data_IF_203552486616
#
_entry.id   IF_203552486616
#
_cell.length_a   1.000
_cell.length_b   1.000
_cell.length_c   1.000
_cell.angle_alpha   90.00
_cell.angle_beta   90.00
_cell.angle_gamma   90.00
#
_symmetry.space_group_name_H-M   'P 1'
#
loop_
_entity.id
_entity.type
_entity.pdbx_description
1 polymer ?
#
# COMPACT_ATOMS: atom_id res chain seq x y z
N UNK A 1 -21.45 4.80 -16.04
CA UNK A 1 -20.93 6.20 -15.74
C UNK A 1 -20.05 6.63 -14.96
N UNK A 2 -19.34 7.70 -15.41
CA UNK A 2 -17.87 8.21 -14.80
C UNK A 2 -17.92 9.27 -14.73
N UNK A 3 -17.75 9.58 -13.05
CA UNK A 3 -17.80 11.41 -12.82
C UNK A 3 -15.84 11.14 -12.58
N UNK A 4 -15.19 12.68 -12.55
CA UNK A 4 -13.79 12.93 -12.75
C UNK A 4 -14.29 13.76 -11.61
N UNK A 5 -13.36 13.97 -10.75
CA UNK A 5 -12.95 15.66 -10.19
C UNK A 5 -11.91 16.58 -10.76
N UNK A 6 -11.78 17.25 -10.78
CA UNK A 6 -10.65 18.18 -11.30
C UNK A 6 -8.86 17.93 -10.39
N UNK A 7 -8.87 16.96 -9.44
CA UNK A 7 -8.72 16.89 -8.71
C UNK A 7 -7.70 15.15 -9.61
N UNK A 8 -6.50 15.08 -9.31
CA UNK A 8 -5.90 13.48 -9.22
C UNK A 8 -4.98 13.22 -8.38
N UNK A 9 -4.80 12.06 -8.27
CA UNK A 9 -3.84 11.48 -6.95
C UNK A 9 -2.41 12.23 -6.51
N UNK A 10 -2.21 12.59 -5.34
CA UNK A 10 -0.78 12.58 -5.68
C UNK A 10 0.06 11.64 -4.96
N UNK A 11 -0.09 10.44 -4.61
CA UNK A 11 0.86 9.31 -4.28
C UNK A 11 0.43 8.11 -4.99
N UNK A 12 -0.78 7.46 -4.85
CA UNK A 12 -1.20 6.25 -5.69
C UNK A 12 -2.97 6.66 -5.71
N UNK A 13 -3.49 6.17 -6.58
CA UNK A 13 -5.30 5.73 -6.53
C UNK A 13 -5.69 4.73 -5.70
N UNK A 14 -6.56 4.35 -5.41
CA UNK A 14 -6.94 3.45 -4.18
C UNK A 14 -8.34 3.30 -4.66
N UNK A 15 -8.94 2.21 -5.13
CA UNK A 15 -10.08 1.74 -5.38
C UNK A 15 -10.76 1.25 -4.50
N UNK A 16 -12.04 1.68 -4.40
CA UNK A 16 -12.69 1.21 -2.94
C UNK A 16 -14.16 0.76 -3.82
N UNK A 17 -14.63 -0.50 -3.49
CA UNK A 17 -16.23 -0.81 -3.75
C UNK A 17 -17.07 -0.19 -2.92
N UNK A 18 -17.77 1.01 -2.59
CA UNK A 18 -19.11 0.97 -2.31
C UNK A 18 -20.14 0.47 -2.07
N UNK A 19 -20.80 -0.55 -3.08
CA UNK A 19 -21.69 -1.16 -3.09
C UNK A 19 -22.21 -2.06 -4.59
N UNK A 20 -22.69 -2.74 -4.45
CA UNK A 20 -22.60 -3.37 -6.11
C UNK A 20 -23.00 -2.30 -7.55
N UNK A 21 -21.68 -2.63 -8.27
CA UNK A 21 -21.63 -1.57 -9.00
C UNK A 21 -21.36 -0.11 -8.55
N UNK A 22 -21.00 0.51 -7.67
CA UNK A 22 -20.21 1.53 -7.81
C UNK A 22 -19.02 1.71 -7.17
N UNK A 23 -18.24 2.06 -7.56
CA UNK A 23 -16.25 2.61 -7.60
C UNK A 23 -16.04 4.04 -7.26
N UNK A 24 -15.37 3.93 -5.68
CA UNK A 24 -14.81 5.54 -5.68
C UNK A 24 -13.62 5.40 -5.88
N UNK A 25 -12.24 6.13 -6.20
CA UNK A 25 -11.25 6.34 -6.19
C UNK A 25 -10.83 7.40 -5.78
N UNK A 26 -10.22 7.30 -4.56
CA UNK A 26 -9.15 8.16 -3.56
C UNK A 26 -7.82 7.93 -4.12
N UNK A 27 -6.80 9.03 -3.23
CA UNK A 27 -5.12 9.05 -3.07
C UNK A 27 -5.18 8.35 -2.17
N UNK A 28 -3.94 7.74 -1.90
CA UNK A 28 -3.23 6.79 -0.90
C UNK A 28 -3.27 7.71 0.49
N UNK A 29 -2.81 9.19 0.36
CA UNK A 29 -2.69 10.41 0.92
C UNK A 29 -3.34 11.28 1.58
N UNK A 30 -5.10 11.09 0.92
CA UNK A 30 -5.84 11.19 1.52
C UNK A 30 -6.80 10.95 1.18
N UNK A 31 -7.00 9.22 1.91
CA UNK A 31 -8.11 8.58 1.71
C UNK A 31 -9.62 9.12 2.16
N UNK A 32 -9.82 10.05 1.92
CA UNK A 32 -11.48 10.61 2.83
C UNK A 32 -11.89 11.15 1.41
N UNK A 33 -10.94 12.48 0.37
CA UNK A 33 -11.14 13.09 -1.00
C UNK A 33 -10.97 12.12 -1.79
N UNK A 34 -12.67 12.06 -2.60
CA UNK A 34 -12.80 11.29 -3.52
C UNK A 34 -12.23 12.22 -4.80
N UNK A 35 -11.57 11.23 -5.47
CA UNK A 35 -11.13 11.74 -7.22
C UNK A 35 -11.76 11.71 -8.50
N UNK A 36 -12.74 10.26 -8.17
CA UNK A 36 -13.59 10.06 -8.95
C UNK A 36 -14.59 9.03 -8.83
N UNK A 37 -15.87 8.62 -9.19
CA UNK A 37 -16.82 7.57 -9.24
C UNK A 37 -16.97 7.10 -10.35
N UNK A 38 -17.17 5.79 -9.69
CA UNK A 38 -17.52 4.92 -11.20
C UNK A 38 -19.15 4.37 -10.87
N UNK A 39 -20.58 4.28 -11.28
CA UNK A 39 -21.60 3.70 -11.42
C UNK A 39 -21.91 2.97 -12.57
N UNK A 40 -22.34 2.16 -12.05
CA UNK A 40 -22.77 1.16 -13.32
C UNK A 40 -23.97 1.04 -13.10
N UNK A 41 -24.56 0.37 -14.45
CA UNK A 41 -26.27 0.39 -14.43
C UNK A 41 -27.37 0.35 -13.45
N UNK A 42 -26.53 -0.63 -12.93
CA UNK A 42 -27.22 -1.21 -11.55
C UNK A 42 -26.38 -0.91 -10.42
N UNK A 43 -25.92 0.73 -10.60
CA UNK A 43 -25.18 0.69 -9.23
C UNK A 43 -26.24 2.05 -8.02
N UNK A 44 -25.48 1.27 -7.25
CA UNK A 44 -26.84 1.83 -5.72
C UNK A 44 -26.07 3.03 -5.12
N UNK A 45 -26.78 4.20 -5.71
CA UNK A 45 -26.41 5.85 -5.38
C UNK A 45 -26.84 5.98 -4.00
N UNK A 46 -27.66 5.49 -3.41
CA UNK A 46 -28.35 5.95 -2.19
C UNK A 46 -27.33 5.63 -1.06
N UNK A 47 -26.45 4.47 -1.73
CA UNK A 47 -25.01 4.04 -0.17
C UNK A 47 -24.08 4.61 -1.07
N UNK A 48 -23.86 5.61 -2.10
CA UNK A 48 -22.55 6.58 -2.21
C UNK A 48 -23.13 7.85 -1.83
N UNK A 49 -24.66 8.25 -1.54
CA UNK A 49 -24.84 9.56 -0.49
C UNK A 49 -24.55 9.47 0.84
N UNK A 50 -24.94 7.67 1.13
CA UNK A 50 -24.80 7.60 2.90
C UNK A 50 -22.92 7.35 2.86
N UNK A 51 -22.41 6.71 1.74
CA UNK A 51 -20.77 7.08 2.46
C UNK A 51 -19.87 8.49 1.94
N UNK A 52 -20.91 9.64 1.85
CA UNK A 52 -20.37 10.50 1.72
C UNK A 52 -21.08 11.60 2.64
N UNK A 53 -19.62 13.21 2.87
CA UNK A 53 -20.19 13.69 3.76
C UNK A 53 -19.71 14.81 3.04
N UNK A 54 -20.83 16.19 3.69
CA UNK A 54 -21.86 16.37 4.58
C UNK A 54 -22.79 16.35 3.93
N UNK A 55 -23.95 15.05 4.10
CA UNK A 55 -24.84 14.31 3.26
C UNK A 55 -25.61 15.57 3.01
N UNK A 56 -26.41 15.81 3.07
CA UNK A 56 -27.44 17.16 2.40
C UNK A 56 -26.94 17.79 1.59
N UNK A 57 -25.33 18.48 1.21
CA UNK A 57 -24.99 19.03 0.26
C UNK A 57 -24.39 18.01 -0.82
N UNK A 58 -23.75 17.00 -0.47
CA UNK A 58 -24.07 15.52 -1.26
C UNK A 58 -24.69 15.13 -2.39
N UNK A 59 -25.90 14.81 -2.02
CA UNK A 59 -27.12 14.27 -2.31
C UNK A 59 -27.43 14.81 -3.65
N UNK A 60 -27.11 16.20 -3.70
CA UNK A 60 -27.25 16.82 -4.62
C UNK A 60 -26.43 16.29 -5.96
N UNK A 61 -25.71 16.83 -5.78
CA UNK A 61 -24.23 16.06 -6.57
C UNK A 61 -24.34 15.32 -7.32
N UNK A 62 -24.76 14.03 -6.01
CA UNK A 62 -24.17 12.82 -7.02
C UNK A 62 -25.55 12.13 -7.35
N UNK A 63 -26.91 13.03 -7.88
CA UNK A 63 -27.93 12.92 -8.03
C UNK A 63 -27.79 13.17 -9.17
N UNK A 64 -26.75 14.34 -9.51
CA UNK A 64 -27.19 15.26 -10.61
C UNK A 64 -25.76 14.09 -11.68
N UNK A 65 -25.03 13.83 -10.87
CA UNK A 65 -24.06 12.33 -11.54
C UNK A 65 -24.60 11.29 -12.26
N UNK A 66 -25.49 10.83 -11.60
CA UNK A 66 -26.51 9.31 -11.87
C UNK A 66 -27.45 10.16 -13.16
N UNK A 67 -27.61 11.63 -13.23
CA UNK A 67 -28.64 12.00 -14.21
C UNK A 67 -27.99 12.07 -15.51
N UNK A 68 -26.24 11.53 -15.69
CA UNK A 68 -25.84 12.61 -17.02
C UNK A 68 -25.51 13.72 -16.87
N UNK A 69 -25.62 14.65 -15.76
CA UNK A 69 -25.36 15.83 -15.39
C UNK A 69 -23.75 16.24 -15.32
N UNK A 70 -23.12 17.29 -15.42
CA UNK A 70 -22.07 17.85 -14.69
C UNK A 70 -22.60 17.83 -13.02
N UNK A 71 -21.98 17.96 -11.95
CA UNK A 71 -22.06 18.17 -10.80
C UNK A 71 -21.12 19.12 -10.73
N UNK A 72 -21.99 20.39 -9.94
CA UNK A 72 -21.07 21.50 -9.43
C UNK A 72 -19.50 20.97 -9.28
N UNK A 73 -18.82 21.94 -8.88
CA UNK A 73 -17.01 22.15 -8.49
C UNK A 73 -17.29 21.21 -6.97
N UNK A 74 -18.08 20.27 -6.29
CA UNK A 74 -18.52 19.80 -4.86
C UNK A 74 -17.23 18.75 -5.08
N UNK A 75 -16.69 19.10 -4.01
CA UNK A 75 -15.49 18.32 -3.74
C UNK A 75 -16.18 17.16 -2.70
N UNK A 76 -16.28 15.52 -3.24
CA UNK A 76 -16.98 14.87 -2.34
C UNK A 76 -15.61 13.76 -1.51
N UNK A 77 -16.46 14.17 0.08
CA UNK A 77 -15.36 13.10 1.10
C UNK A 77 -16.37 11.79 1.65
N UNK A 78 -15.78 11.30 1.85
CA UNK A 78 -16.07 9.81 2.37
C UNK A 78 -16.23 10.23 3.60
N UNK A 79 -16.85 9.60 4.27
CA UNK A 79 -16.95 9.70 5.77
C UNK A 79 -16.27 8.66 6.08
N UNK A 80 -15.93 8.74 7.57
CA UNK A 80 -14.35 7.99 8.59
C UNK A 80 -14.27 6.70 8.38
N UNK A 81 -15.42 5.50 8.14
CA UNK A 81 -15.72 3.94 8.19
C UNK A 81 -15.31 3.92 6.82
N UNK A 82 -15.18 4.55 5.72
CA UNK A 82 -14.90 4.76 3.98
C UNK A 82 -13.80 4.75 3.83
N UNK A 83 -13.07 6.01 4.48
CA UNK A 83 -11.83 6.82 4.80
C UNK A 83 -11.23 5.29 5.14
N UNK A 84 -11.81 4.57 6.11
CA UNK A 84 -10.78 3.86 7.10
C UNK A 84 -10.54 2.48 5.89
N UNK A 85 -11.73 2.76 5.28
CA UNK A 85 -11.64 1.25 4.12
C UNK A 85 -10.64 1.64 3.35
N UNK A 86 -10.91 2.57 2.60
CA UNK A 86 -9.27 3.63 1.47
C UNK A 86 -8.47 3.18 1.87
N UNK A 87 -8.07 3.88 3.33
CA UNK A 87 -6.86 3.64 4.19
C UNK A 87 -5.72 1.71 3.87
N UNK A 88 -7.24 0.79 4.66
CA UNK A 88 -6.97 0.00 4.54
C UNK A 88 -6.37 -0.73 2.76
N UNK A 89 -7.21 -0.47 1.75
CA UNK A 89 -6.88 -0.73 0.51
C UNK A 89 -5.49 -0.40 0.25
N UNK A 90 -5.43 1.00 0.90
CA UNK A 90 -3.95 1.89 0.36
C UNK A 90 -3.02 1.14 0.47
N UNK A 91 -2.55 0.43 1.87
CA UNK A 91 -1.70 -0.21 2.74
C UNK A 91 -1.76 -1.55 1.97
N UNK A 92 -2.98 -2.02 1.25
CA UNK A 92 -2.84 -3.32 1.41
C UNK A 92 -2.37 -3.76 -0.33
N UNK A 93 -2.52 -2.32 -1.44
CA UNK A 93 -1.86 -1.91 -2.37
C UNK A 93 -0.28 -1.19 -3.03
N UNK A 94 -0.05 -0.67 -1.91
CA UNK A 94 0.75 0.45 -2.06
C UNK A 94 2.16 0.54 -0.95
N UNK A 95 1.48 0.05 -0.08
CA UNK A 95 3.02 -0.04 0.91
C UNK A 95 4.06 -0.24 0.69
N UNK A 96 5.09 0.14 0.74
CA UNK A 96 6.40 -0.14 0.17
C UNK A 96 7.05 -0.81 1.48
N UNK A 97 6.55 -0.62 2.37
CA UNK A 97 8.00 -1.40 4.24
C UNK A 97 6.40 -2.63 4.51
N UNK A 98 7.16 -3.32 4.94
CA UNK A 98 7.09 -4.73 5.45
C UNK A 98 5.55 -4.45 6.38
N UNK A 99 4.44 -5.32 6.64
CA UNK A 99 3.15 -5.01 7.37
C UNK A 99 3.33 -6.00 8.16
N UNK A 100 2.55 -6.49 9.56
CA UNK A 100 2.04 -7.63 9.48
C UNK A 100 0.38 -7.89 9.20
N UNK A 101 0.83 -8.74 8.01
CA UNK A 101 -0.16 -9.58 6.99
C UNK A 101 -1.49 -10.05 8.07
N UNK A 102 -0.98 -10.86 8.87
CA UNK A 102 -2.31 -11.55 9.77
C UNK A 102 -3.45 -10.33 10.56
N UNK A 103 -2.33 -9.09 10.78
CA UNK A 103 -3.50 -8.34 11.33
C UNK A 103 -4.32 -6.88 10.35
N UNK A 104 -3.24 -7.62 9.23
CA UNK A 104 -4.01 -6.52 7.94
C UNK A 104 -5.15 -6.99 7.48
N UNK A 105 -5.40 -8.64 8.21
CA UNK A 105 -6.63 -8.97 7.61
C UNK A 105 -7.96 -9.05 8.65
N UNK A 106 -7.25 -8.69 10.26
CA UNK A 106 -8.34 -7.90 11.24
C UNK A 106 -8.56 -6.57 10.82
N UNK A 107 -8.07 -5.72 10.34
CA UNK A 107 -8.37 -4.53 9.63
C UNK A 107 -8.85 -4.43 8.75
N UNK A 108 -8.89 -5.13 7.85
CA UNK A 108 -9.82 -5.34 6.41
C UNK A 108 -10.96 -6.16 7.00
N UNK A 109 -11.36 -6.81 7.82
CA UNK A 109 -12.49 -7.56 8.16
C UNK A 109 -13.17 -6.12 9.12
N UNK A 110 -12.83 -5.39 10.06
CA UNK A 110 -13.39 -4.38 10.67
C UNK A 110 -13.64 -3.20 10.04
N UNK A 111 -13.18 -2.77 8.81
CA UNK A 111 -13.60 -2.08 7.42
C UNK A 111 -14.58 -2.26 6.96
N UNK A 112 -14.63 -3.82 6.66
CA UNK A 112 -16.07 -4.74 5.80
C UNK A 112 -17.04 -4.66 6.93
N UNK A 113 -16.97 -4.73 8.03
CA UNK A 113 -17.89 -5.01 9.51
C UNK A 113 -18.68 -3.39 9.35
N UNK A 114 -17.91 -2.25 9.64
CA UNK A 114 -17.99 -1.07 9.65
C UNK A 114 -18.85 -0.01 8.31
N UNK A 115 -18.80 -1.09 7.13
CA UNK A 115 -18.79 -0.72 6.17
C UNK A 115 -20.50 -1.30 5.22
N UNK A 116 -20.64 -2.07 6.34
CA UNK A 116 -21.84 -2.90 6.26
C UNK A 116 -21.98 -4.22 5.26
N UNK A 117 -20.66 -4.76 5.31
CA UNK A 117 -20.27 -5.76 4.21
C UNK A 117 -19.76 -7.13 5.28
N UNK A 118 -21.16 -7.94 6.22
CA UNK A 118 -20.65 -8.36 7.01
C UNK A 118 -20.64 -10.32 7.01
N UNK A 119 -20.43 -10.57 5.39
CA UNK A 119 -19.86 -11.48 4.95
C UNK A 119 -18.71 -11.63 4.70
N UNK A 120 -17.89 -10.61 4.18
CA UNK A 120 -17.11 -10.50 3.82
C UNK A 120 -15.84 -10.18 4.93
N UNK A 121 -16.34 -9.64 6.03
CA UNK A 121 -16.06 -9.12 7.41
C UNK A 121 -15.87 -10.96 7.95
N UNK A 122 -16.95 -11.64 8.12
CA UNK A 122 -16.88 -13.11 8.77
C UNK A 122 -15.37 -14.37 7.76
N UNK A 123 -15.48 -13.76 6.13
CA UNK A 123 -14.51 -14.65 5.90
C UNK A 123 -13.18 -14.28 6.79
N UNK A 124 -13.34 -12.75 6.48
CA UNK A 124 -11.21 -12.45 7.54
C UNK A 124 -11.28 -13.07 8.47
N UNK A 125 -12.43 -12.66 9.51
CA UNK A 125 -12.29 -12.97 10.50
C UNK A 125 -12.21 -13.85 10.74
N UNK A 126 -12.81 -15.20 9.99
CA UNK A 126 -12.17 -16.52 10.15
C UNK A 126 -10.84 -17.36 10.30
N UNK A 127 -9.91 -16.50 9.00
CA UNK A 127 -8.88 -16.88 8.53
C UNK A 127 -8.14 -16.22 10.04
N UNK A 128 -8.37 -14.62 10.29
CA UNK A 128 -7.53 -14.10 11.18
C UNK A 128 -7.67 -14.43 12.70
N UNK A 129 -8.22 -15.71 13.11
CA UNK A 129 -8.40 -15.89 14.44
C UNK A 129 -7.89 -16.44 15.04
N UNK A 130 -6.57 -17.34 14.41
CA UNK A 130 -5.92 -17.85 15.37
C UNK A 130 -4.93 -16.36 16.03
N UNK A 131 -4.72 -15.43 14.68
CA UNK A 131 -4.13 -14.04 15.66
C UNK A 131 -4.27 -13.59 16.65
N UNK A 132 -5.78 -13.23 16.20
CA UNK A 132 -6.80 -12.63 17.33
C UNK A 132 -5.95 -13.04 18.31
N UNK A 133 -6.17 -14.16 18.77
CA UNK A 133 -6.03 -15.66 20.05
C UNK A 133 -4.72 -14.54 20.86
N UNK A 134 -3.84 -15.11 19.14
CA UNK A 134 -2.33 -14.90 20.12
C UNK A 134 -2.10 -13.19 21.03
N UNK A 135 -2.84 -12.17 20.05
CA UNK A 135 -2.56 -11.09 20.29
C UNK A 135 -3.54 -10.63 21.58
N UNK A 136 -4.63 -11.67 21.74
CA UNK A 136 -4.92 -11.57 23.79
C UNK A 136 -4.70 -12.20 24.28
N UNK A 137 -3.61 -13.04 24.10
CA UNK A 137 -2.59 -13.35 25.04
C UNK A 137 -1.46 -12.44 25.32
N UNK A 138 -0.85 -11.62 24.31
CA UNK A 138 0.23 -10.75 24.29
C UNK A 138 -0.19 -9.71 25.01
N UNK A 139 -1.82 -9.18 25.12
CA UNK A 139 -1.90 -8.02 25.78
C UNK A 139 -2.45 -8.29 26.83
N UNK A 140 -2.81 -9.61 27.61
CA UNK A 140 -3.29 -10.32 28.73
C UNK A 140 -1.66 -10.28 29.27
N UNK A 141 -0.30 -10.23 28.93
CA UNK A 141 0.52 -10.67 29.50
C UNK A 141 1.52 -9.13 29.41
N UNK A 142 0.69 -7.86 28.76
CA UNK A 142 1.51 -6.68 28.99
C UNK A 142 2.56 -6.47 27.36
N UNK A 143 2.38 -7.59 26.42
CA UNK A 143 3.63 -7.43 25.96
C UNK A 143 3.32 -6.14 24.60
N UNK A 144 1.72 -5.69 24.40
CA UNK A 144 1.65 -4.54 23.63
C UNK A 144 1.29 -3.39 24.05
N UNK A 145 1.78 -2.21 23.24
CA UNK A 145 1.75 -0.85 23.89
C UNK A 145 0.20 -0.42 23.95
N UNK A 146 -0.04 0.49 24.45
CA UNK A 146 -1.47 1.35 24.80
C UNK A 146 -2.44 1.42 23.53
N UNK A 147 -1.28 1.89 22.27
CA UNK A 147 -1.84 2.13 21.09
C UNK A 147 -2.27 0.86 20.57
N UNK A 148 -1.61 0.31 20.47
CA UNK A 148 -1.77 -0.88 19.93
C UNK A 148 -3.31 -1.73 20.57
N UNK A 149 -3.03 -1.72 21.83
CA UNK A 149 -4.08 -2.23 22.61
C UNK A 149 -5.35 -1.58 22.22
N UNK A 150 -5.30 -0.61 22.14
CA UNK A 150 -6.82 0.73 21.59
C UNK A 150 -7.19 -0.06 20.44
N UNK A 151 -6.53 0.06 19.34
CA UNK A 151 -7.05 -0.22 17.60
C UNK A 151 -6.95 -1.85 18.20
N UNK A 152 -6.15 -2.96 18.74
CA UNK A 152 -6.76 -4.34 18.85
C UNK A 152 -8.11 -4.49 19.37
N UNK A 153 -8.73 -3.62 20.30
CA UNK A 153 -10.32 -3.64 20.81
C UNK A 153 -11.08 -3.14 20.13
N UNK A 154 -10.53 -1.98 19.41
CA UNK A 154 -11.53 -1.94 18.42
C UNK A 154 -11.86 -2.79 17.35
N UNK A 155 -10.87 -3.70 16.61
CA UNK A 155 -10.92 -4.33 15.79
C UNK A 155 -11.38 -5.52 16.32
N UNK A 156 -11.42 -6.07 17.37
CA UNK A 156 -11.60 -7.32 17.74
C UNK A 156 -13.20 -6.96 18.32
N UNK A 157 -14.02 -5.80 18.63
CA UNK A 157 -15.08 -5.68 19.09
C UNK A 157 -15.81 -5.81 17.32
N UNK A 158 -15.75 -5.34 16.74
CA UNK A 158 -15.67 -5.38 15.17
C UNK A 158 -15.72 -6.42 14.70
N UNK A 159 -14.63 -7.23 14.43
CA UNK A 159 -14.73 -8.71 14.51
C UNK A 159 -15.78 -9.93 15.12
N UNK A 160 -15.91 -9.55 16.63
CA UNK A 160 -17.04 -10.26 17.68
C UNK A 160 -18.50 -9.86 16.80
N UNK A 161 -18.62 -8.53 16.30
CA UNK A 161 -19.73 -8.03 15.66
C UNK A 161 -20.36 -8.49 14.36
N UNK A 162 -19.17 -8.98 13.72
CA UNK A 162 -19.14 -9.62 12.31
C UNK A 162 -19.49 -11.35 12.30
N UNK A 163 -19.52 -12.04 13.15
CA UNK A 163 -19.41 -12.73 13.99
C UNK A 163 -20.30 -13.42 14.48
N UNK A 164 -21.25 -12.43 15.52
CA UNK A 164 -22.33 -12.96 16.89
C UNK A 164 -23.31 -13.44 16.36
N UNK A 165 -23.50 -14.17 15.35
CA UNK A 165 -24.70 -14.62 14.59
C UNK A 165 -24.13 -16.52 14.45
N UNK A 166 -22.79 -16.84 14.71
CA UNK A 166 -22.46 -17.71 14.32
C UNK A 166 -22.20 -18.63 15.77
N UNK A 167 -22.16 -20.25 15.76
CA UNK A 167 -21.82 -20.71 16.45
C UNK A 167 -20.22 -20.95 17.32
N UNK A 168 -19.28 -20.14 16.49
CA UNK A 168 -18.08 -20.26 17.02
C UNK A 168 -18.20 -18.45 17.28
N UNK A 169 -19.00 -17.57 16.92
CA UNK A 169 -19.05 -16.12 17.35
C UNK A 169 -18.91 -15.92 18.78
N UNK A 170 -18.90 -16.74 19.74
CA UNK A 170 -18.67 -16.35 21.42
C UNK A 170 -16.79 -16.62 21.79
N UNK A 171 -16.54 -17.44 20.74
CA UNK A 171 -15.46 -17.10 21.26
C UNK A 171 -14.62 -15.81 20.92
N UNK A 172 -14.74 -15.49 19.76
CA UNK A 172 -14.29 -14.24 19.11
C UNK A 172 -14.73 -12.95 19.91
N UNK A 173 -15.75 -13.34 20.93
CA UNK A 173 -16.09 -12.12 21.49
C UNK A 173 -15.65 -12.22 23.06
N UNK A 174 -15.26 -13.21 23.36
CA UNK A 174 -14.95 -13.66 24.51
C UNK A 174 -13.39 -13.56 24.25
N UNK A 175 -12.95 -13.49 23.42
CA UNK A 175 -11.02 -12.61 23.29
C UNK A 175 -11.56 -11.14 23.21
N UNK A 176 -12.35 -10.38 22.49
CA UNK A 176 -12.80 -8.92 22.70
C UNK A 176 -13.09 -8.94 24.29
N UNK A 177 -13.74 -9.37 24.86
CA UNK A 177 -14.07 -9.12 26.45
C UNK A 177 -12.56 -9.25 27.15
N UNK A 178 -11.63 -10.14 26.63
CA UNK A 178 -10.62 -10.16 27.19
C UNK A 178 -9.49 -8.82 27.36
N UNK A 179 -9.75 -8.57 25.90
CA UNK A 179 -8.65 -7.38 25.41
C UNK A 179 -9.24 -6.20 25.82
N UNK A 180 -10.70 -6.11 26.14
CA UNK A 180 -10.83 -4.98 26.85
C UNK A 180 -10.74 -4.97 28.47
N UNK A 181 -10.64 -5.68 28.92
CA UNK A 181 -10.18 -6.00 30.39
C UNK A 181 -8.89 -5.91 30.35
N UNK A 182 -7.88 -6.02 29.51
CA UNK A 182 -6.18 -5.73 29.63
C UNK A 182 -5.96 -4.61 29.01
N UNK A 183 -6.70 -4.08 28.49
CA UNK A 183 -6.94 -2.12 28.21
C UNK A 183 -7.03 -1.17 29.61
N UNK A 184 -7.29 -1.75 30.90
CA UNK A 184 -7.41 -1.63 31.87
C UNK A 184 -6.18 -1.50 33.21
N UNK A 185 -5.36 -2.71 32.21
CA UNK A 185 -4.20 -2.75 33.09
C UNK A 185 -2.61 -2.08 32.92
N UNK A 186 -2.11 -0.98 33.93
CA UNK A 186 -1.07 -0.77 33.58
C UNK A 186 0.16 -1.91 33.57
N UNK A 187 0.74 -2.02 32.49
CA UNK A 187 1.87 -2.81 32.76
C UNK A 187 3.24 -2.60 32.89
N UNK A 188 3.67 -3.08 33.89
CA UNK A 188 4.65 -2.84 34.58
C UNK A 188 5.63 -4.44 34.18
N UNK A 189 6.53 -4.83 33.19
CA UNK A 189 7.33 -5.77 32.66
C UNK A 189 8.11 -5.34 31.17
N UNK A 190 8.15 -4.52 31.36
CA UNK A 190 9.00 -3.89 29.69
C UNK A 190 10.30 -4.37 29.46
N UNK A 191 10.81 -4.98 30.60
CA UNK A 191 12.64 -4.79 31.05
C UNK A 191 12.87 -6.07 30.56
N UNK A 192 12.00 -7.25 30.62
CA UNK A 192 12.90 -8.47 30.04
C UNK A 192 13.11 -9.00 28.58
N UNK A 193 12.02 -8.65 27.94
CA UNK A 193 12.36 -8.27 26.36
C UNK A 193 13.77 -7.77 25.47
N UNK A 194 14.34 -7.08 26.18
CA UNK A 194 14.78 -5.86 25.77
C UNK A 194 16.40 -6.81 25.86
N UNK A 195 16.44 -7.87 26.12
CA UNK A 195 17.60 -8.76 26.40
C UNK A 195 17.70 -9.51 25.37
N UNK A 196 16.73 -9.66 24.76
CA UNK A 196 16.99 -11.29 24.15
C UNK A 196 17.63 -11.10 22.29
N UNK A 197 17.41 -9.96 21.71
CA UNK A 197 17.34 -9.56 20.82
C UNK A 197 18.70 -8.89 20.46
N UNK A 198 20.00 -9.38 20.46
CA UNK A 198 21.75 -9.46 19.64
C UNK A 198 21.95 -11.21 19.40
N UNK A 199 21.94 -11.18 18.23
CA UNK A 199 23.42 -11.46 17.79
C UNK A 199 22.76 -12.37 16.33
N UNK A 200 24.09 -12.06 15.29
CA UNK A 200 24.02 -12.68 14.24
C UNK A 200 22.91 -13.26 13.12
N UNK A 201 23.62 -13.41 11.70
CA UNK A 201 24.23 -13.67 11.02
C UNK A 201 24.50 -12.87 9.56
N UNK A 202 25.67 -12.57 8.88
CA UNK A 202 26.25 -12.68 7.57
C UNK A 202 25.63 -13.54 6.77
N UNK A 203 25.09 -13.54 5.52
CA UNK A 203 25.86 -14.49 4.43
C UNK A 203 25.46 -13.46 3.28
N UNK A 204 27.16 -13.03 2.43
CA UNK A 204 26.69 -12.74 0.88
C UNK A 204 27.45 -13.83 0.64
N UNK A 205 26.65 -14.11 -0.59
CA UNK A 205 27.10 -15.57 -1.50
C UNK A 205 27.43 -14.43 -2.90
N UNK A 206 29.19 -14.92 -2.92
CA UNK A 206 29.61 -15.15 -3.97
C UNK A 206 29.08 -16.51 -4.70
N UNK A 207 29.13 -16.30 -6.24
CA UNK A 207 30.03 -16.58 -7.16
C UNK A 207 29.83 -17.46 -8.32
N UNK A 208 30.99 -17.50 -9.23
CA UNK A 208 31.04 -17.86 -10.57
C UNK A 208 30.85 -17.54 -12.12
N UNK A 209 31.86 -17.12 -12.81
CA UNK A 209 32.52 -16.41 -14.02
C UNK A 209 31.70 -17.57 -14.76
N UNK A 210 30.68 -16.67 -15.43
CA UNK A 210 30.62 -16.16 -17.22
C UNK A 210 30.81 -14.80 -17.08
N UNK A 211 30.95 -14.08 -18.15
CA UNK A 211 31.74 -12.27 -17.99
C UNK A 211 29.48 -12.56 -18.99
N UNK A 212 29.12 -11.35 -18.64
CA UNK A 212 27.45 -11.07 -19.21
C UNK A 212 28.10 -10.56 -19.99
N UNK A 213 27.60 -10.22 -21.14
CA UNK A 213 27.97 -9.33 -22.08
C UNK A 213 27.10 -7.77 -22.14
N UNK A 214 25.94 -7.56 -20.94
CA UNK A 214 25.68 -6.65 -20.91
C UNK A 214 24.50 -6.82 -19.13
N UNK A 215 24.74 -5.96 -17.93
CA UNK A 215 23.80 -6.07 -17.01
C UNK A 215 23.63 -4.95 -17.25
N UNK A 216 21.69 -4.65 -17.12
CA UNK A 216 21.02 -3.67 -16.77
C UNK A 216 20.29 -3.61 -15.66
N UNK A 217 20.23 -2.85 -14.92
CA UNK A 217 19.65 -2.07 -13.90
C UNK A 217 18.52 -2.15 -14.02
N UNK A 218 17.13 -2.22 -13.80
CA UNK A 218 15.85 -1.69 -13.79
C UNK A 218 14.82 -1.35 -12.55
N UNK A 219 14.01 -0.56 -13.06
CA UNK A 219 12.72 -0.35 -11.78
C UNK A 219 11.48 -0.99 -11.79
N UNK A 220 11.05 -1.67 -10.60
CA UNK A 220 10.05 -2.40 -10.55
C UNK A 220 8.92 -1.13 -10.73
N UNK A 221 7.85 -1.30 -11.18
CA UNK A 221 6.86 -0.34 -11.64
C UNK A 221 5.62 -0.88 -10.22
N UNK A 222 5.85 -0.10 -9.22
CA UNK A 222 4.49 -0.24 -8.38
C UNK A 222 3.18 -0.39 -9.09
N UNK A 223 2.71 0.71 -10.37
CA UNK A 223 1.89 0.20 -10.63
C UNK A 223 1.47 -1.19 -11.50
N UNK A 224 2.37 -2.03 -11.89
CA UNK A 224 2.35 -2.46 -12.78
C UNK A 224 2.72 -4.26 -11.48
N UNK A 225 3.25 -3.97 -10.36
CA UNK A 225 3.21 -5.06 -8.97
C UNK A 225 2.61 -4.94 -7.66
N UNK A 226 2.49 -5.23 -6.52
CA UNK A 226 2.54 -5.24 -5.47
C UNK A 226 3.69 -4.84 -5.10
N UNK A 227 3.32 -3.62 -4.47
CA UNK A 227 5.26 -3.02 -4.04
C UNK A 227 5.54 -3.99 -3.04
N UNK A 228 5.31 -4.35 -2.37
CA UNK A 228 5.78 -4.83 -1.09
C UNK A 228 6.31 -5.94 -1.31
N UNK A 229 6.08 -6.56 -2.22
CA UNK A 229 6.78 -8.12 -2.65
C UNK A 229 8.56 -8.39 -3.00
N UNK A 230 8.80 -7.46 -3.68
CA UNK A 230 9.79 -7.22 -3.92
C UNK A 230 10.44 -6.49 -2.55
N UNK A 231 11.42 -6.58 -2.54
CA UNK A 231 12.87 -5.84 -1.24
C UNK A 231 12.84 -4.32 -1.58
N UNK A 232 12.00 -3.74 -0.88
CA UNK A 232 12.32 -1.96 -1.44
C UNK A 232 13.21 -1.64 -0.59
N UNK A 233 14.43 -1.42 -1.40
CA UNK A 233 15.57 -0.61 -0.67
C UNK A 233 15.05 1.21 -0.60
N UNK A 234 14.76 1.33 -1.65
CA UNK A 234 14.46 2.92 -1.90
C UNK A 234 13.75 2.91 -3.19
N UNK A 235 13.25 4.63 -3.30
CA UNK A 235 12.39 4.68 -4.66
C UNK A 235 12.95 5.09 -5.55
N UNK A 236 14.39 5.27 -5.74
CA UNK A 236 15.59 5.19 -6.50
C UNK A 236 16.47 4.06 -6.56
N UNK A 237 16.32 3.07 -5.87
CA UNK A 237 16.91 1.80 -6.35
C UNK A 237 15.91 0.99 -7.26
N UNK A 238 17.12 0.14 -7.95
CA UNK A 238 17.12 -0.41 -9.15
C UNK A 238 16.79 -1.76 -8.68
N UNK A 239 15.85 -2.12 -8.13
CA UNK A 239 15.23 -3.63 -7.88
C UNK A 239 15.66 -4.57 -8.64
N UNK A 240 15.63 -4.53 -10.13
CA UNK A 240 15.58 -5.35 -11.03
C UNK A 240 16.73 -5.77 -11.77
N UNK A 241 17.72 -6.88 -11.93
CA UNK A 241 18.88 -6.97 -12.39
C UNK A 241 18.23 -7.72 -13.32
N UNK A 242 18.67 -7.46 -14.75
CA UNK A 242 18.75 -8.05 -16.03
C UNK A 242 20.14 -8.53 -16.44
N UNK A 243 20.53 -9.60 -16.88
CA UNK A 243 21.19 -10.21 -17.72
C UNK A 243 21.02 -10.45 -18.69
N UNK A 244 21.82 -9.84 -20.57
CA UNK A 244 21.62 -10.30 -21.75
C UNK A 244 22.79 -11.18 -21.83
N UNK A 245 21.94 -11.76 -22.65
CA UNK A 245 23.14 -13.11 -23.91
C UNK A 245 22.56 -12.86 -24.90
N UNK A 246 23.18 -12.36 -25.94
CA UNK A 246 22.81 -12.12 -27.45
C UNK A 246 23.40 -13.43 -28.30
N UNK A 247 22.69 -13.89 -29.09
CA UNK A 247 22.87 -14.58 -30.45
C UNK A 247 22.91 -14.17 -31.29
N UNK A 248 22.80 -14.61 -33.00
CA UNK A 248 22.82 -13.77 -34.47
C UNK A 248 21.54 -13.72 -34.37
N UNK A 249 20.16 -14.74 -33.71
CA UNK A 249 19.32 -14.59 -34.05
C UNK A 249 18.03 -14.25 -32.98
N UNK A 250 18.40 -14.47 -31.84
CA UNK A 250 17.71 -14.80 -30.27
C UNK A 250 19.16 -13.59 -29.39
N UNK A 251 17.81 -12.97 -28.38
CA UNK A 251 18.34 -12.93 -27.19
C UNK A 251 17.48 -13.60 -26.19
N UNK A 252 18.79 -13.97 -25.18
CA UNK A 252 18.07 -14.55 -23.76
C UNK A 252 18.39 -13.73 -22.85
N UNK A 253 17.36 -13.14 -21.90
CA UNK A 253 17.04 -12.30 -21.08
C UNK A 253 16.67 -12.89 -19.71
N UNK A 254 17.79 -12.78 -18.43
CA UNK A 254 17.59 -13.56 -17.25
C UNK A 254 16.93 -12.19 -16.41
N UNK A 255 16.34 -12.15 -15.83
CA UNK A 255 15.53 -10.87 -14.98
C UNK A 255 15.61 -11.65 -13.51
N UNK A 256 16.23 -10.74 -12.59
CA UNK A 256 16.32 -11.28 -11.13
C UNK A 256 15.83 -10.47 -10.18
N UNK A 257 15.31 -10.41 -9.16
CA UNK A 257 14.54 -9.31 -8.10
C UNK A 257 14.83 -10.23 -6.89
N UNK A 258 14.83 -9.35 -5.60
CA UNK A 258 14.67 -9.56 -4.28
C UNK A 258 13.22 -9.51 -3.62
N UNK A 259 13.03 -10.79 -3.27
CA UNK A 259 11.88 -10.81 -2.60
C UNK A 259 12.37 -9.90 -1.17
N UNK A 260 11.19 -8.92 -0.31
CA UNK A 260 11.01 -8.98 0.87
C UNK A 260 11.41 -10.20 1.59
N UNK A 261 12.10 -9.84 2.66
CA UNK A 261 12.51 -10.34 3.94
C UNK A 261 10.81 -11.54 4.33
N UNK A 262 10.23 -10.41 4.96
CA UNK A 262 8.73 -11.10 5.43
C UNK A 262 7.35 -11.32 4.26
N UNK A 263 8.22 -11.88 3.11
CA UNK A 263 7.23 -12.32 2.27
C UNK A 263 7.75 -13.94 1.90
N UNK A 264 7.06 -14.73 2.19
CA UNK A 264 6.49 -16.32 1.38
C UNK A 264 6.84 -16.25 0.22
N UNK A 265 7.67 -17.33 -0.24
CA UNK A 265 7.95 -17.64 -1.64
C UNK A 265 7.10 -18.20 -2.11
N UNK A 266 6.33 -19.05 -1.14
CA UNK A 266 4.98 -19.86 -1.18
C UNK A 266 3.66 -19.19 -1.86
N UNK A 267 3.63 -17.96 -1.53
CA UNK A 267 2.45 -17.04 -0.97
C UNK A 267 1.97 -16.91 -2.39
N UNK A 268 0.52 -16.18 -2.40
CA UNK A 268 -0.64 -16.93 -4.07
C UNK A 268 0.12 -15.63 -4.37
N UNK A 269 0.26 -14.14 -3.97
CA UNK A 269 0.80 -13.24 -4.28
C UNK A 269 2.05 -13.17 -5.12
N UNK A 270 3.31 -14.34 -4.92
CA UNK A 270 4.24 -14.73 -5.86
C UNK A 270 4.15 -15.50 -6.89
N UNK A 271 2.97 -15.93 -6.37
CA UNK A 271 3.10 -16.75 -7.84
C UNK A 271 2.29 -16.42 -9.05
N UNK A 272 1.61 -15.20 -8.83
CA UNK A 272 1.61 -14.41 -9.85
C UNK A 272 2.34 -13.26 -10.55
N UNK A 273 3.47 -13.25 -10.17
CA UNK A 273 4.71 -12.68 -10.43
C UNK A 273 5.20 -12.76 -11.99
N UNK A 274 4.60 -12.19 -13.12
CA UNK A 274 5.15 -12.71 -14.08
C UNK A 274 5.86 -11.48 -14.96
N UNK A 275 7.42 -11.43 -15.85
CA UNK A 275 8.21 -10.98 -16.34
C UNK A 275 7.69 -11.07 -17.45
N UNK A 276 8.41 -9.78 -18.11
CA UNK A 276 7.71 -8.95 -19.17
C UNK A 276 8.79 -8.58 -20.02
N UNK A 277 9.13 -8.85 -21.43
CA UNK A 277 9.84 -7.46 -22.38
C UNK A 277 9.20 -6.89 -23.34
N UNK A 278 9.18 -5.65 -23.43
CA UNK A 278 8.01 -4.72 -24.39
C UNK A 278 9.39 -3.95 -25.31
N UNK A 279 8.64 -3.85 -26.54
CA UNK A 279 9.40 -2.21 -27.05
C UNK A 279 8.77 -1.02 -26.64
N UNK A 280 9.64 -0.16 -26.28
CA UNK A 280 8.98 1.12 -25.72
C UNK A 280 8.74 1.86 -26.91
N UNK A 281 9.08 1.90 -28.30
CA UNK A 281 8.91 2.79 -29.31
C UNK A 281 6.54 2.32 -29.87
N UNK A 282 7.06 0.82 -29.87
CA UNK A 282 5.46 0.52 -29.98
C UNK A 282 4.48 0.53 -29.31
N UNK A 283 5.03 0.30 -27.99
CA UNK A 283 4.28 -0.56 -26.20
C UNK A 283 3.89 -1.40 -26.64
N UNK A 284 4.47 -2.05 -27.66
CA UNK A 284 4.24 -3.77 -27.72
C UNK A 284 5.09 -4.96 -27.09
N UNK A 285 4.31 -5.80 -26.13
CA UNK A 285 5.18 -6.42 -25.58
C UNK A 285 5.80 -7.91 -26.55
N UNK A 286 6.93 -7.83 -26.34
CA UNK A 286 7.42 -8.98 -27.01
C UNK A 286 7.56 -10.38 -26.35
N UNK A 287 7.65 -10.67 -25.03
CA UNK A 287 7.33 -11.74 -24.59
C UNK A 287 6.93 -11.37 -23.19
N UNK A 288 6.44 -12.41 -22.56
CA UNK A 288 5.97 -12.79 -21.30
C UNK A 288 6.64 -14.29 -20.89
N UNK A 289 7.47 -14.31 -19.54
CA UNK A 289 7.48 -15.39 -18.38
C UNK A 289 7.05 -15.91 -17.63
N UNK A 290 6.65 -16.83 -16.91
CA UNK A 290 6.28 -16.54 -15.19
C UNK A 290 7.77 -16.95 -14.65
N UNK A 291 7.72 -16.25 -13.14
CA UNK A 291 8.46 -16.03 -12.54
C UNK A 291 8.71 -17.41 -11.38
N UNK A 292 9.83 -17.63 -10.92
CA UNK A 292 10.27 -18.86 -10.21
C UNK A 292 10.87 -18.38 -9.01
N UNK A 293 9.93 -18.04 -7.63
CA UNK A 293 10.83 -17.96 -6.56
C UNK A 293 11.47 -18.47 -5.93
N UNK A 294 12.62 -18.80 -5.57
CA UNK A 294 13.80 -19.93 -4.80
C UNK A 294 14.86 -18.88 -3.53
N UNK A 295 15.13 -19.29 -2.34
CA UNK A 295 15.92 -18.31 -1.92
C UNK A 295 16.00 -17.41 -1.72
N UNK A 296 14.84 -16.79 -1.51
CA UNK A 296 14.24 -15.26 -1.76
C UNK A 296 14.60 -14.36 -2.60
N UNK A 297 14.48 -14.70 -4.40
CA UNK A 297 15.30 -14.39 -5.19
C UNK A 297 14.02 -15.15 -6.40
N UNK A 298 13.56 -14.00 -7.06
CA UNK A 298 12.30 -14.18 -8.26
C UNK A 298 13.15 -13.81 -9.37
N UNK A 299 13.33 -15.20 -10.61
CA UNK A 299 13.88 -15.37 -11.27
C UNK A 299 13.07 -15.37 -12.40
N UNK A 300 13.10 -15.30 -13.81
CA UNK A 300 12.34 -15.97 -14.77
C UNK A 300 13.60 -15.29 -16.51
N UNK A 301 13.35 -15.81 -17.08
CA UNK A 301 14.22 -15.92 -18.55
C UNK A 301 13.08 -15.73 -19.80
N UNK A 302 13.71 -14.96 -20.32
CA UNK A 302 12.45 -14.36 -21.47
C UNK A 302 13.76 -14.43 -22.70
N UNK A 303 12.92 -15.25 -23.86
CA UNK A 303 13.03 -15.47 -24.80
C UNK A 303 12.51 -14.90 -25.91
N UNK A 304 13.34 -14.06 -26.78
CA UNK A 304 13.11 -13.24 -27.96
C UNK A 304 13.57 -12.71 -28.77
N UNK A 305 13.33 -12.33 -29.78
CA UNK A 305 13.73 -11.69 -31.20
C UNK A 305 13.71 -10.23 -31.19
N UNK A 306 14.83 -9.28 -31.00
CA UNK A 306 14.84 -8.53 -31.41
C UNK A 306 14.32 -7.84 -32.15
N UNK A 307 13.26 -6.80 -32.41
CA UNK A 307 12.80 -5.70 -33.39
C UNK A 307 13.35 -4.42 -33.50
N UNK A 308 13.74 -3.86 -32.14
CA UNK A 308 14.41 -2.97 -31.81
C UNK A 308 15.52 -2.70 -30.97
N UNK A 309 16.47 -1.83 -31.12
CA UNK A 309 17.78 -1.79 -30.06
C UNK A 309 17.38 -1.42 -28.97
N UNK A 310 16.54 -0.96 -28.68
CA UNK A 310 15.86 -0.49 -27.28
C UNK A 310 14.72 -1.46 -26.61
N UNK A 311 14.56 -1.84 -25.82
CA UNK A 311 13.75 -3.16 -24.89
C UNK A 311 13.61 -2.16 -23.90
N UNK A 312 12.24 -2.81 -22.84
CA UNK A 312 12.24 -2.14 -21.78
C UNK A 312 11.63 -3.67 -21.31
N UNK A 313 12.27 -4.12 -20.06
CA UNK A 313 12.39 -5.20 -18.84
C UNK A 313 11.02 -4.75 -17.63
N UNK A 314 10.57 -5.60 -17.22
CA UNK A 314 10.11 -5.62 -16.21
C UNK A 314 9.19 -6.77 -15.38
N UNK A 315 8.26 -6.48 -14.26
CA UNK A 315 7.63 -7.26 -13.46
C UNK A 315 6.44 -7.08 -13.53
N UNK A 316 5.27 -7.47 -13.76
CA UNK A 316 3.75 -7.16 -13.47
C UNK A 316 2.83 -8.58 -13.13
N UNK A 317 1.58 -7.76 -11.90
CA UNK A 317 1.19 -9.08 -11.62
C UNK A 317 -0.30 -9.32 -12.54
N UNK A 318 -0.50 -10.69 -12.86
CA UNK A 318 -1.32 -11.29 -14.12
C UNK A 318 -2.59 -10.71 -13.21
N UNK A 319 -3.04 -10.34 -11.76
CA UNK A 319 -4.51 -9.87 -11.65
C UNK A 319 -4.86 -8.68 -12.13
N UNK A 320 -3.61 -7.98 -12.29
CA UNK A 320 -3.39 -5.91 -12.63
C UNK A 320 -3.94 -6.15 -14.49
N UNK A 321 -3.62 -7.35 -15.31
CA UNK A 321 -3.17 -8.02 -16.49
C UNK A 321 -2.34 -6.75 -16.90
N UNK A 322 -2.23 -6.44 -18.28
CA UNK A 322 -1.07 -5.98 -18.78
C UNK A 322 -1.69 -4.55 -19.58
N UNK A 323 -2.82 -4.13 -18.93
CA UNK A 323 -2.95 -3.09 -19.11
C UNK A 323 -2.20 -1.59 -18.09
N UNK A 324 -2.04 -2.87 -16.59
CA UNK A 324 -1.07 -1.79 -15.90
C UNK A 324 0.40 -1.86 -15.87
N UNK A 325 1.05 -2.06 -17.49
CA UNK A 325 2.34 -2.18 -17.60
C UNK A 325 2.58 -1.06 -18.52
N UNK A 326 3.68 -0.07 -18.06
CA UNK A 326 3.87 1.14 -18.49
C UNK A 326 5.19 0.92 -19.33
N UNK A 327 4.81 1.34 -20.54
CA UNK A 327 6.15 0.87 -21.85
C UNK A 327 5.97 2.64 -21.86
N UNK A 328 6.86 2.99 -22.53
CA UNK A 328 7.61 4.39 -23.26
C UNK A 328 8.71 5.35 -22.74
N UNK A 329 8.91 5.92 -23.51
CA UNK A 329 9.95 7.30 -23.24
C UNK A 329 10.03 7.60 -21.86
N UNK A 330 8.11 8.09 -21.74
CA UNK A 330 8.45 8.50 -20.40
C UNK A 330 8.43 7.87 -19.41
N UNK A 331 8.34 6.43 -19.24
CA UNK A 331 7.96 5.81 -17.96
C UNK A 331 8.92 5.66 -17.40
N UNK A 332 9.85 5.20 -17.42
CA UNK A 332 10.63 4.83 -16.28
C UNK A 332 10.92 6.44 -15.59
N UNK A 333 10.82 7.61 -15.77
CA UNK A 333 10.78 8.34 -14.58
C UNK A 333 9.36 8.94 -14.37
N UNK A 334 8.46 8.30 -15.00
CA UNK A 334 7.27 8.45 -13.87
C UNK A 334 6.93 7.31 -12.85
N UNK A 335 7.65 5.98 -13.62
CA UNK A 335 7.77 4.93 -12.25
C UNK A 335 8.64 5.46 -11.07
N UNK A 336 10.09 5.84 -11.06
CA UNK A 336 10.86 6.73 -10.19
C UNK A 336 9.89 7.77 -9.48
N UNK A 337 9.24 8.27 -9.90
CA UNK A 337 8.49 9.86 -9.34
C UNK A 337 7.74 8.94 -8.75
N UNK A 338 6.44 8.01 -8.83
CA UNK A 338 5.43 7.23 -8.15
C UNK A 338 6.83 6.34 -7.06
N UNK A 339 7.93 5.96 -7.54
CA UNK A 339 8.37 5.41 -5.88
C UNK A 339 9.03 6.51 -5.23
N UNK A 340 9.29 7.12 -5.54
CA UNK A 340 10.06 8.68 -4.65
C UNK A 340 8.75 8.75 -3.70
N UNK A 341 7.03 9.06 -4.39
CA UNK A 341 5.71 9.64 -3.63
C UNK A 341 5.71 8.52 -3.17
N UNK A 342 5.63 7.18 -2.90
CA UNK A 342 5.11 6.04 -2.02
C UNK A 342 6.48 6.53 -1.06
N UNK A 343 7.61 6.08 -1.10
CA UNK A 343 8.72 6.69 -0.18
C UNK A 343 7.97 7.78 0.59
N UNK A 344 7.85 8.90 0.40
CA UNK A 344 7.24 10.15 1.15
C UNK A 344 5.82 9.72 2.00
N UNK A 345 5.08 9.03 1.30
CA UNK A 345 3.77 8.82 1.77
C UNK A 345 4.16 7.64 3.02
N UNK A 346 4.94 6.62 2.73
CA UNK A 346 5.56 5.47 3.75
C UNK A 346 6.18 5.98 4.77
N UNK A 347 6.86 6.91 5.14
CA UNK A 347 7.99 7.63 6.19
C UNK A 347 6.98 8.38 6.57
N UNK A 348 5.93 9.53 6.41
CA UNK A 348 4.96 9.74 6.97
C UNK A 348 4.22 9.01 7.91
N UNK A 349 3.76 8.16 7.04
CA UNK A 349 3.20 6.61 8.02
C UNK A 349 3.63 6.68 8.80
N UNK A 350 4.99 5.86 8.92
CA UNK A 350 5.86 5.88 9.97
C UNK A 350 5.84 7.01 10.76
N UNK A 351 5.64 8.34 10.93
CA UNK A 351 5.68 9.79 11.47
C UNK A 351 4.73 8.96 12.55
N UNK A 352 3.38 9.20 11.54
CA UNK A 352 2.27 8.70 12.37
C UNK A 352 1.73 7.42 13.52
N UNK A 353 2.67 6.44 13.24
CA UNK A 353 2.55 5.48 14.01
C UNK A 353 3.52 5.60 14.88
N UNK A 354 5.01 6.38 15.20
CA UNK A 354 5.85 6.91 16.15
C UNK A 354 4.82 7.70 17.25
N UNK A 355 4.14 8.52 16.43
CA UNK A 355 3.31 9.92 16.74
C UNK A 355 2.35 8.65 18.02
N UNK A 356 1.76 7.84 17.17
CA UNK A 356 0.78 6.98 18.24
C UNK A 356 1.06 6.67 19.11
N UNK A 357 1.87 5.20 19.02
CA UNK A 357 2.86 4.96 20.14
C UNK A 357 3.24 5.69 21.51
N UNK A 358 3.59 6.89 21.72
CA UNK A 358 4.64 7.60 22.24
C UNK A 358 3.12 7.88 23.51
N UNK A 359 1.82 8.35 23.02
CA UNK A 359 0.56 8.56 23.57
C UNK A 359 0.42 7.51 24.72
N UNK A 360 1.00 6.04 24.31
CA UNK A 360 0.58 5.20 25.21
C UNK A 360 2.12 3.83 26.02
N UNK A 361 3.03 4.92 26.02
CA UNK A 361 4.40 4.03 26.42
C UNK A 361 4.56 4.70 27.56
N UNK A 362 4.84 4.40 29.01
CA UNK A 362 5.09 5.16 30.25
C UNK A 362 6.78 4.43 29.87
N UNK A 363 7.72 5.76 29.76
CA UNK A 363 9.20 5.84 30.06
C UNK A 363 9.50 6.25 29.12
N UNK A 364 8.99 6.59 26.88
CA UNK A 364 9.25 7.05 26.51
C UNK A 364 9.79 8.87 26.28
N UNK A 365 10.85 9.26 26.33
CA UNK A 365 10.66 10.49 26.11
C UNK A 365 10.72 11.04 25.42
N UNK A 366 9.20 12.17 25.91
CA UNK A 366 8.26 12.54 24.71
C UNK A 366 9.28 13.88 23.97
N UNK A 367 10.38 14.06 24.65
CA UNK A 367 11.16 14.94 23.69
C UNK A 367 12.13 14.29 22.52
N UNK A 368 12.17 13.19 22.65
CA UNK A 368 13.09 11.84 21.75
C UNK A 368 12.03 11.40 20.53
N UNK A 369 10.47 11.09 21.19
CA UNK A 369 9.92 10.64 20.45
C UNK A 369 9.45 11.76 19.41
N UNK A 370 9.31 13.54 19.73
CA UNK A 370 8.98 14.45 18.66
C UNK A 370 10.29 14.80 17.56
N UNK A 371 11.80 14.94 18.65
CA UNK A 371 12.46 14.77 17.98
C UNK A 371 12.30 13.00 16.19
N UNK A 372 12.36 12.02 17.08
CA UNK A 372 12.06 11.44 15.47
C UNK A 372 11.12 11.46 14.75
N UNK A 373 9.88 12.15 15.10
CA UNK A 373 8.74 12.82 14.23
C UNK A 373 9.10 13.16 13.42
N UNK A 374 9.56 14.43 13.84
CA UNK A 374 10.08 15.60 13.18
C UNK A 374 10.88 15.21 11.90
N UNK A 375 12.28 14.08 12.42
CA UNK A 375 13.21 13.67 11.14
C UNK A 375 12.42 12.80 10.42
N UNK A 376 11.43 12.11 10.32
CA UNK A 376 11.05 11.55 9.76
C UNK A 376 9.82 12.24 8.64
N UNK A 377 9.66 12.92 9.28
CA UNK A 377 8.41 14.07 8.22
C UNK A 377 9.36 15.33 7.29
N UNK A 378 10.54 15.69 7.99
CA UNK A 378 11.51 16.49 7.49
C UNK A 378 12.32 15.05 6.62
N UNK A 379 12.58 14.23 6.47
CA UNK A 379 12.92 13.14 5.26
C UNK A 379 11.55 12.87 4.33
N UNK A 380 10.41 12.55 4.53
CA UNK A 380 9.39 12.62 4.17
C UNK A 380 9.46 14.06 2.75
N UNK A 381 9.66 15.18 3.59
CA UNK A 381 9.31 16.27 2.54
C UNK A 381 10.45 16.21 1.88
N UNK A 382 11.66 16.25 2.00
CA UNK A 382 13.41 15.75 1.00
C UNK A 382 12.80 14.95 0.07
N UNK A 383 12.29 14.12 0.37
CA UNK A 383 11.41 13.01 -0.97
C UNK A 383 10.81 13.99 -1.81
N UNK A 384 9.27 14.40 -1.16
CA UNK A 384 8.94 15.00 -2.06
C UNK A 384 9.14 16.11 -2.73
N UNK A 385 10.46 16.98 -2.62
CA UNK A 385 11.14 18.07 -3.01
C UNK A 385 11.98 17.32 -4.18
N UNK A 386 12.25 16.17 -3.98
CA UNK A 386 12.71 15.44 -5.32
C UNK A 386 12.14 15.03 -6.27
N UNK A 387 10.96 14.16 -5.74
CA UNK A 387 9.87 14.05 -6.76
C UNK A 387 8.93 15.55 -7.78
N UNK A 388 8.98 16.86 -6.67
CA UNK A 388 8.92 17.85 -7.54
C UNK A 388 9.40 18.10 -8.39
N UNK A 389 11.04 18.38 -7.85
CA UNK A 389 11.54 18.46 -9.07
C UNK A 389 12.08 17.70 -10.37
N UNK A 390 12.12 16.26 -9.94
CA UNK A 390 11.82 15.23 -11.25
C UNK A 390 10.00 15.69 -12.42
N UNK A 391 9.52 15.96 -11.65
CA UNK A 391 8.04 16.47 -12.27
C UNK A 391 8.19 17.60 -13.23
N UNK A 392 8.47 18.69 -12.52
CA UNK A 392 9.17 19.99 -13.22
C UNK A 392 9.91 19.59 -14.57
N UNK A 393 11.05 18.89 -14.43
CA UNK A 393 12.08 18.26 -15.31
C UNK A 393 11.19 17.60 -16.80
N UNK A 394 10.09 16.84 -16.08
CA UNK A 394 9.25 16.36 -17.33
C UNK A 394 8.37 17.57 -17.84
N UNK A 395 7.59 18.65 -16.91
CA UNK A 395 7.26 19.45 -17.51
C UNK A 395 7.47 20.45 -19.00
N UNK A 396 9.09 20.31 -18.29
CA UNK A 396 9.86 21.44 -19.17
C UNK A 396 9.69 20.87 -20.77
N UNK A 397 9.39 19.59 -20.97
CA UNK A 397 9.92 18.67 -22.27
C UNK A 397 8.32 18.96 -23.09
N UNK A 398 8.79 18.88 -24.63
CA UNK A 398 7.23 18.61 -25.35
C UNK A 398 6.90 17.65 -25.51
N UNK A 399 6.26 17.32 -24.67
CA UNK A 399 5.64 15.78 -24.44
C UNK A 399 4.29 15.75 -24.52
N UNK A 400 3.32 14.91 -24.76
CA UNK A 400 2.01 14.26 -25.07
C UNK A 400 2.08 13.99 -23.27
N UNK A 401 0.66 14.72 -22.43
CA UNK A 401 0.09 14.77 -21.63
C UNK A 401 0.24 15.81 -20.57
N UNK A 402 0.80 17.49 -21.11
CA UNK A 402 1.24 18.89 -20.17
C UNK A 402 0.48 18.92 -19.14
N UNK A 403 -1.14 18.25 -19.50
CA UNK A 403 -1.84 19.13 -18.80
C UNK A 403 -2.07 18.09 -17.36
N UNK A 404 -1.75 16.74 -17.98
CA UNK A 404 -1.91 15.64 -16.61
C UNK A 404 -1.02 16.00 -15.58
N UNK A 405 0.36 16.09 -16.47
CA UNK A 405 1.37 16.83 -15.60
C UNK A 405 1.17 18.10 -14.89
N UNK A 406 0.71 18.65 -15.02
CA UNK A 406 0.04 19.89 -14.12
C UNK A 406 -0.64 19.79 -12.88
N UNK A 407 -1.50 19.12 -13.08
CA UNK A 407 -2.26 18.46 -12.13
C UNK A 407 -1.89 17.67 -11.63
N UNK A 408 -0.81 16.20 -11.77
CA UNK A 408 -0.43 15.67 -11.27
C UNK A 408 0.84 17.00 -9.78
N UNK A 409 1.43 17.97 -10.52
CA UNK A 409 2.53 18.25 -9.74
C UNK A 409 1.34 19.32 -8.87
N UNK A 410 0.37 19.80 -8.74
CA UNK A 410 -0.32 20.19 -8.52
C UNK A 410 -1.21 19.75 -6.75
N UNK A 411 -1.20 18.70 -7.26
CA UNK A 411 -1.61 17.05 -6.26
C UNK A 411 -0.30 17.01 -5.49
N UNK A 412 0.60 17.11 -5.90
CA UNK A 412 2.10 16.91 -5.34
C UNK A 412 2.13 18.12 -4.07
N UNK A 413 1.60 19.06 -4.80
CA UNK A 413 2.19 20.37 -4.24
C UNK A 413 1.68 20.61 -2.55
N UNK A 414 -0.06 20.35 -2.77
CA UNK A 414 -1.01 19.97 -1.96
C UNK A 414 -1.19 19.25 -0.94
N UNK A 415 -0.39 17.71 -1.09
CA UNK A 415 0.19 16.54 -0.72
C UNK A 415 1.35 17.17 0.56
N UNK A 416 2.18 18.06 0.18
CA UNK A 416 3.66 18.93 0.60
C UNK A 416 3.28 19.83 1.69
N UNK A 417 2.28 20.48 1.07
CA UNK A 417 1.32 21.22 2.20
C UNK A 417 0.86 20.75 3.03
N UNK A 418 0.33 19.91 2.56
CA UNK A 418 -0.87 19.17 3.92
C UNK A 418 0.10 18.57 4.95
N UNK A 419 1.47 17.86 4.31
CA UNK A 419 2.21 17.19 5.33
C UNK A 419 3.58 18.17 6.62
N UNK A 420 3.43 19.82 5.81
CA UNK A 420 3.82 20.54 6.94
C UNK A 420 3.32 21.33 7.53
N UNK A 421 1.74 20.86 7.34
CA UNK A 421 0.82 21.41 9.00
C UNK A 421 0.29 20.68 9.68
N UNK A 422 -0.05 20.01 8.93
CA UNK A 422 -0.64 18.47 9.99
C UNK A 422 -0.07 17.29 9.72
N UNK A 423 1.60 17.01 9.35
CA UNK A 423 1.78 15.83 9.35
C UNK A 423 2.05 14.10 9.38
N UNK A 424 2.05 14.63 11.03
CA UNK A 424 2.00 13.86 12.03
C UNK A 424 0.64 13.33 12.54
N UNK A 425 -0.35 14.17 12.59
CA UNK A 425 -1.99 14.27 12.53
C UNK A 425 -2.32 13.66 11.81
N UNK A 426 -3.41 12.41 12.01
CA UNK A 426 -4.42 11.54 10.94
C UNK A 426 -5.42 12.27 10.74
N UNK A 427 -5.83 12.19 9.73
CA UNK A 427 -7.46 12.99 8.85
C UNK A 427 -8.20 11.75 9.62
N UNK A 428 -9.54 11.85 10.12
CA UNK A 428 -10.76 11.36 10.83
C UNK A 428 -10.11 9.88 9.31
N UNK A 429 -10.58 8.40 10.24
CA UNK A 429 -10.21 7.42 8.97
C UNK A 429 -8.98 7.17 8.61
N UNK A 430 -7.77 8.20 9.12
CA UNK A 430 -6.49 7.69 8.58
C UNK A 430 -5.53 7.91 9.60
N UNK A 431 -5.86 6.99 10.74
CA UNK A 431 -5.48 6.96 12.03
C UNK A 431 -4.20 5.61 11.56
N UNK A 432 -3.36 5.19 12.62
CA UNK A 432 -2.45 4.00 12.22
C UNK A 432 -3.35 2.79 12.27
N UNK A 433 -3.07 1.75 11.47
CA UNK A 433 -3.91 0.09 11.23
C UNK A 433 -3.02 -0.32 12.39
N UNK A 434 -4.07 -1.64 12.91
CA UNK A 434 -2.97 -2.71 13.29
C UNK A 434 -2.45 -3.08 12.61
N UNK A 435 -1.58 -3.53 11.88
CA UNK A 435 -0.63 -3.89 11.38
C UNK A 435 0.42 -3.31 10.94
N UNK A 436 0.12 -1.96 11.18
CA UNK A 436 1.22 -0.94 10.84
C UNK A 436 2.33 -0.43 12.88
N UNK A 437 1.06 -0.55 13.71
CA UNK A 437 1.35 -0.87 14.87
C UNK A 437 2.03 -1.68 15.20
N UNK A 438 2.10 -3.41 15.23
CA UNK A 438 2.34 -4.41 15.44
C UNK A 438 3.99 -4.66 15.36
N UNK A 439 4.94 -5.24 15.75
CA UNK A 439 6.03 -5.25 15.20
C UNK A 439 6.46 -6.82 14.49
N UNK A 440 7.04 -5.95 13.35
CA UNK A 440 7.62 -7.35 12.23
C UNK A 440 8.28 -8.66 12.77
N UNK A 441 7.85 -10.09 13.13
CA UNK A 441 8.82 -11.08 13.03
C UNK A 441 9.04 -11.12 11.85
N UNK A 442 10.09 -11.65 11.41
CA UNK A 442 10.74 -12.26 10.59
C UNK A 442 10.35 -13.98 10.72
N UNK A 443 9.89 -14.24 10.20
CA UNK A 443 9.41 -16.02 10.08
C UNK A 443 10.91 -16.65 10.21
N UNK A 444 11.52 -17.38 10.69
CA UNK A 444 12.61 -17.94 11.13
C UNK A 444 12.60 -19.26 10.48
N UNK A 445 12.91 -19.75 8.77
CA UNK A 445 13.19 -20.56 7.78
C UNK A 445 14.76 -21.26 8.38
#
# INVERSE_FOLDING_TARGET
MVWTSTRVPAVAPVEVTIGAGVTVTVDAADPAAVLSVGIGSSGDADRLIAACEPRESVEAAIRAIVAGGQAADVELRLRPPWARKALVAGITRWMPRPIHEGALLLDRAAAHCNTGEPEAAERLVALASPLLQALTQDGEEGLLSAATLAELKSVADLAADAVGGLQWGNEIRGYADRIAASAGMSGLDLEWLLLSLQEQSDAGILWSDGEPDREIPALADPAATVARLLKWVSGIHRDLHITESRSRDEVVAELRAELSEYVDERCYEVGRITAFVADPTTATLLRTATTRARDGILTATLRYAPQSDEVVYGLYDADLGVCAIRVGGGAPRMIEIDRILLDAWSVQRQAIVTQARAGGEEGSDPAEVRQRVDDLLTRAQVLLDDARGKLAGLQRRPTTGAEGLAARSSAVERYAESLRTDGATPQPGGEPLLAELLPLIADSN
#
